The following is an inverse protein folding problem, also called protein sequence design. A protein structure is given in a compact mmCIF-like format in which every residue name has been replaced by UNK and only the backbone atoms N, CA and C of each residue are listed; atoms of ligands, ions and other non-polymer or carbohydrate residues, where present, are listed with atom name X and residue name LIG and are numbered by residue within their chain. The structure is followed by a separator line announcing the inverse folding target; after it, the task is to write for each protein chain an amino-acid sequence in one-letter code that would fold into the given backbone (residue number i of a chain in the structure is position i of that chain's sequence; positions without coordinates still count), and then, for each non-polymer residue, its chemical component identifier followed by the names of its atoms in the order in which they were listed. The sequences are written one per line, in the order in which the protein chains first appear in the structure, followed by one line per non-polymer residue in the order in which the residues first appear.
data_IF_508099793033
#
_entry.id   IF_508099793033
#
_cell.length_a   1.000
_cell.length_b   1.000
_cell.length_c   1.000
_cell.angle_alpha   90.00
_cell.angle_beta   90.00
_cell.angle_gamma   90.00
#
_symmetry.space_group_name_H-M   'P 1'
#
loop_
_entity.id
_entity.type
_entity.pdbx_description
1 polymer ?
#
# COMPACT_ATOMS: atom_id res chain seq x y z
N UNK A 1 3.19 -18.91 -5.08
CA UNK A 1 3.92 -17.76 -5.88
C UNK A 1 4.95 -17.36 -5.10
N UNK A 2 6.03 -16.83 -6.06
CA UNK A 2 7.80 -16.25 -6.24
C UNK A 2 7.14 -14.92 -5.69
N UNK A 3 7.95 -13.97 -4.67
CA UNK A 3 7.87 -12.87 -4.80
C UNK A 3 9.30 -12.12 -4.77
N UNK A 4 9.21 -11.62 -5.81
CA UNK A 4 10.88 -10.51 -5.27
C UNK A 4 11.11 -9.95 -3.99
N UNK A 5 12.17 -9.75 -3.93
CA UNK A 5 12.75 -8.73 -2.56
C UNK A 5 12.22 -7.83 -2.67
N UNK A 6 12.15 -7.21 -3.87
CA UNK A 6 11.16 -5.45 -3.47
C UNK A 6 9.88 -5.61 -4.07
N UNK A 7 9.17 -6.52 -3.92
CA UNK A 7 8.13 -7.19 -3.59
C UNK A 7 7.62 -7.01 -2.68
N UNK A 8 8.63 -8.06 -2.07
CA UNK A 8 8.17 -7.94 -0.74
C UNK A 8 8.73 -7.02 0.09
N UNK A 9 9.70 -5.95 -0.10
CA UNK A 9 9.29 -4.96 0.62
C UNK A 9 8.78 -3.84 0.55
N UNK A 10 8.00 -3.94 -0.74
CA UNK A 10 6.99 -2.91 -0.52
C UNK A 10 5.72 -3.46 0.03
N UNK A 11 5.39 -4.45 0.15
CA UNK A 11 4.35 -5.18 1.01
C UNK A 11 4.54 -4.60 2.30
N UNK A 12 5.82 -4.91 2.83
CA UNK A 12 6.20 -4.97 4.47
C UNK A 12 5.84 -3.02 4.38
N UNK A 13 6.45 -2.21 3.28
CA UNK A 13 6.05 -0.79 3.43
C UNK A 13 4.91 -0.17 3.38
N UNK A 14 4.12 -1.06 2.73
CA UNK A 14 2.41 -0.65 3.03
C UNK A 14 2.02 -1.40 4.44
N UNK A 15 1.93 -2.35 4.97
CA UNK A 15 1.77 -2.66 5.82
C UNK A 15 2.48 -1.28 7.46
N UNK A 16 3.72 -1.05 7.35
CA UNK A 16 4.29 -0.46 8.61
C UNK A 16 4.12 1.13 8.09
N UNK A 17 3.14 1.48 7.14
CA UNK A 17 3.03 3.16 6.57
C UNK A 17 1.76 3.64 6.88
N UNK A 18 0.72 2.62 7.74
CA UNK A 18 -0.56 2.71 7.58
C UNK A 18 -0.67 4.11 8.41
N UNK A 19 -1.90 5.14 7.68
CA UNK A 19 -1.77 6.50 8.18
C UNK A 19 -2.82 6.31 9.39
N UNK A 20 -1.86 7.37 10.48
CA UNK A 20 -2.29 7.15 11.88
C UNK A 20 -3.41 8.59 12.24
N UNK A 21 -4.52 8.96 11.81
CA UNK A 21 -5.16 10.49 12.10
C UNK A 21 -5.64 10.34 13.55
N UNK A 22 -4.64 10.23 14.68
CA UNK A 22 -5.36 9.68 16.24
C UNK A 22 -5.60 8.67 16.32
N UNK A 23 -6.64 8.15 16.97
CA UNK A 23 -7.17 6.82 17.48
C UNK A 23 -7.60 5.73 16.36
N UNK A 24 -7.75 6.10 14.71
CA UNK A 24 -8.42 5.59 13.61
C UNK A 24 -6.43 5.11 12.44
N UNK A 25 -6.53 3.79 12.60
CA UNK A 25 -5.74 3.38 11.90
C UNK A 25 -6.62 3.64 9.77
N UNK A 26 -5.78 4.38 9.48
CA UNK A 26 -6.13 4.55 7.58
C UNK A 26 -5.38 3.77 6.69
N UNK A 27 -6.35 3.71 5.76
CA UNK A 27 -5.02 3.28 4.41
C UNK A 27 -3.76 4.21 4.00
N UNK A 28 -3.00 3.34 3.74
CA UNK A 28 -1.44 3.88 3.37
C UNK A 28 -1.81 4.85 2.05
N UNK A 29 -1.04 5.79 2.75
CA UNK A 29 -1.02 6.61 1.66
C UNK A 29 -0.05 6.36 0.49
N UNK A 30 -0.44 6.42 -0.77
CA UNK A 30 0.49 6.21 -1.80
C UNK A 30 1.41 6.98 -1.85
N UNK A 31 1.66 8.21 -1.87
CA UNK A 31 2.32 9.37 -2.49
C UNK A 31 3.30 9.41 -1.03
N UNK A 32 2.99 8.79 0.03
CA UNK A 32 4.23 8.51 0.71
C UNK A 32 5.09 7.33 0.94
N UNK A 33 4.69 6.09 0.20
CA UNK A 33 5.54 5.34 -0.10
C UNK A 33 5.78 4.56 -1.54
N UNK A 34 5.23 5.77 -1.95
CA UNK A 34 5.51 5.69 -3.68
C UNK A 34 5.90 7.05 -4.38
N UNK A 35 7.39 6.90 -4.38
CA UNK A 35 8.28 8.33 -4.58
C UNK A 35 8.54 8.33 -6.03
N UNK A 36 8.86 7.15 -6.67
CA UNK A 36 9.29 6.86 -7.88
C UNK A 36 8.08 6.81 -9.24
N UNK A 37 8.28 7.00 -10.17
CA UNK A 37 7.21 6.16 -10.89
C UNK A 37 7.60 3.79 -11.30
N UNK A 38 8.66 4.21 -10.70
CA UNK A 38 8.98 2.36 -10.58
C UNK A 38 8.15 1.72 -9.15
N UNK A 39 8.58 2.90 -8.25
CA UNK A 39 7.32 1.99 -6.87
C UNK A 39 6.01 2.12 -7.69
N UNK A 40 5.61 2.86 -8.16
CA UNK A 40 3.75 3.03 -8.72
C UNK A 40 3.87 2.14 -9.38
N UNK A 41 5.07 1.43 -10.48
CA UNK A 41 4.16 0.37 -11.10
C UNK A 41 4.55 -1.16 -10.29
N UNK A 42 5.69 -1.36 -9.45
CA UNK A 42 5.84 -2.11 -8.42
C UNK A 42 4.55 -2.55 -7.72
N UNK A 43 3.59 -1.25 -7.32
CA UNK A 43 2.30 -0.92 -6.79
C UNK A 43 1.35 -1.91 -7.37
N UNK A 44 1.36 -1.44 -8.61
CA UNK A 44 0.49 -2.28 -9.56
C UNK A 44 0.35 -3.02 -10.37
N UNK A 45 1.35 -4.18 -10.45
CA UNK A 45 2.19 -4.98 -10.22
C UNK A 45 1.82 -5.85 -9.03
N UNK A 46 1.67 -5.41 -7.78
CA UNK A 46 1.14 -6.12 -6.66
C UNK A 46 0.06 -6.37 -6.59
N UNK A 47 -1.20 -4.99 -7.52
CA UNK A 47 -2.65 -4.93 -7.85
C UNK A 47 -2.50 -6.20 -8.35
N UNK A 48 -2.24 -6.59 -9.57
CA UNK A 48 -2.53 -7.02 -10.22
C UNK A 48 -2.49 -8.98 -10.00
N UNK A 49 -1.34 -9.01 -9.16
CA UNK A 49 -1.36 -10.29 -8.12
C UNK A 49 -2.02 -10.69 -6.85
N UNK A 50 -2.98 -9.77 -6.76
CA UNK A 50 -4.19 -9.80 -6.05
C UNK A 50 -3.55 -9.45 -4.51
N UNK A 51 -2.63 -9.22 -3.92
CA UNK A 51 -2.11 -8.66 -2.92
C UNK A 51 -2.23 -7.44 -2.32
N UNK A 52 -2.12 -6.59 -3.26
CA UNK A 52 -2.74 -5.57 -2.44
C UNK A 52 -4.12 -4.37 -3.25
N UNK A 53 -4.43 -3.36 -2.65
CA UNK A 53 -5.70 -2.92 -3.49
C UNK A 53 -5.36 -1.45 -2.98
N UNK A 54 -5.98 -0.82 -4.30
CA UNK A 54 -5.48 0.96 -4.56
C UNK A 54 -6.89 1.38 -4.11
N UNK A 55 -7.35 2.62 -3.55
CA UNK A 55 -8.92 3.39 -3.56
C UNK A 55 -8.62 4.53 -2.96
N UNK A 56 -9.70 5.33 -2.91
CA UNK A 56 -9.82 7.07 -1.99
C UNK A 56 -9.45 6.21 -0.20
N UNK A 57 -8.27 6.58 -0.08
CA UNK A 57 -7.96 6.57 1.36
C UNK A 57 -8.54 7.34 2.28
N UNK A 58 -9.44 8.44 1.71
CA UNK A 58 -10.13 9.58 2.86
C UNK A 58 -9.76 10.96 1.88
N UNK A 59 -10.35 11.68 2.99
CA UNK A 59 -9.49 13.39 2.83
C UNK A 59 -8.61 13.69 4.30
N UNK A 60 -7.88 14.52 3.76
CA UNK A 60 -6.90 15.39 4.76
C UNK A 60 -7.16 16.88 4.68
N UNK A 61 -7.66 17.55 5.68
CA UNK A 61 -7.70 18.53 5.31
C UNK A 61 -9.03 19.27 4.39
N UNK A 62 -9.95 18.16 3.66
CA UNK A 62 -10.54 18.30 2.76
C UNK A 62 -9.97 18.14 1.45
N UNK A 63 -8.64 17.55 1.11
CA UNK A 63 -7.93 16.99 0.22
C UNK A 63 -8.20 15.72 0.15
N UNK A 64 -8.63 14.40 -0.69
CA UNK A 64 -8.97 13.23 -1.46
C UNK A 64 -7.19 12.78 -1.13
N UNK A 65 -6.88 11.94 -0.84
CA UNK A 65 -6.09 10.87 -1.33
C UNK A 65 -5.96 9.60 -1.63
N UNK A 66 -5.01 9.51 -2.75
CA UNK A 66 -5.42 7.75 -3.13
C UNK A 66 -4.37 6.96 -1.89
N UNK A 67 -4.96 6.11 -1.70
CA UNK A 67 -4.38 4.69 -0.54
C UNK A 67 -4.26 3.66 -1.24
N UNK A 68 -3.18 2.15 -0.34
CA UNK A 68 -3.23 1.36 -0.46
C UNK A 68 -3.25 0.85 0.74
N UNK A 69 -4.19 -0.83 0.81
CA UNK A 69 -3.43 -1.34 1.60
C UNK A 69 -3.41 -3.12 1.10
N UNK A 70 -2.82 -3.75 2.21
CA UNK A 70 -2.55 -5.19 1.56
C UNK A 70 -4.10 -6.40 1.83
N UNK A 71 -4.60 -7.37 0.78
CA UNK A 71 -5.25 -7.94 0.92
C UNK A 71 -5.25 -8.84 1.55
N UNK A 72 -5.77 -10.23 1.95
CA UNK A 72 -5.67 -10.99 3.27
C UNK A 72 -4.39 -11.48 2.54
N UNK A 73 -4.63 -12.34 1.26
CA UNK A 73 -3.16 -12.99 0.73
C UNK A 73 -1.70 -11.88 1.14
N UNK A 74 -1.79 -10.79 0.78
CA UNK A 74 -1.04 -10.19 0.50
C UNK A 74 -0.31 -9.82 2.32
N UNK A 75 -1.04 -10.09 3.58
CA UNK A 75 -0.86 -10.18 4.59
C UNK A 75 -0.22 -11.31 5.08
N UNK A 76 -0.52 -13.04 4.21
CA UNK A 76 -0.26 -13.71 4.23
C UNK A 76 1.37 -13.87 3.81
N UNK A 77 1.46 -13.03 2.71
CA UNK A 77 2.67 -13.10 1.73
C UNK A 77 4.14 -12.30 2.89
N UNK A 78 3.96 -11.58 3.85
CA UNK A 78 4.65 -11.07 4.85
C UNK A 78 5.14 -11.50 5.69
N UNK A 79 4.09 -12.70 6.40
CA UNK A 79 4.66 -13.07 7.34
C UNK A 79 5.37 -14.69 7.17
#
# INVERSE_FOLDING_TARGET
MELTPEEKAMLCRISNNQYSGGAYKRATWIDMICHTKADKALLDTLCHKGLAEIGLGGTVAGDPYDACWLTPKGKEAID
#
